data_IF_164963860243
#
_entry.id   IF_164963860243
#
_cell.length_a   1.000
_cell.length_b   1.000
_cell.length_c   1.000
_cell.angle_alpha   90.00
_cell.angle_beta   90.00
_cell.angle_gamma   90.00
#
_symmetry.space_group_name_H-M   'P 1'
#
loop_
_entity.id
_entity.type
_entity.pdbx_description
1 polymer ?
#
# COMPACT_ATOMS: atom_id res chain seq x y z
N UNK A 1 -27.42 -15.40 13.64
CA UNK A 1 -26.65 -14.55 14.11
C UNK A 1 -26.92 -12.89 14.22
N UNK A 2 -27.71 -12.20 13.50
CA UNK A 2 -28.26 -11.13 13.85
C UNK A 2 -29.30 -10.69 14.93
N UNK A 3 -29.74 -11.41 15.23
CA UNK A 3 -30.98 -11.13 16.07
C UNK A 3 -30.36 -11.45 17.66
N UNK A 4 -29.79 -12.09 17.44
CA UNK A 4 -29.50 -12.38 19.13
C UNK A 4 -28.95 -10.64 19.55
N UNK A 5 -28.48 -9.72 18.43
CA UNK A 5 -27.91 -8.13 19.07
C UNK A 5 -28.91 -7.59 18.83
N UNK A 6 -30.31 -8.04 18.98
CA UNK A 6 -31.79 -7.02 19.04
C UNK A 6 -32.42 -7.61 20.10
N UNK A 7 -32.14 -8.69 20.71
CA UNK A 7 -32.61 -8.99 21.64
C UNK A 7 -32.77 -8.18 23.25
N UNK A 8 -34.49 -8.04 23.77
CA UNK A 8 -34.26 -7.08 25.04
C UNK A 8 -33.74 -7.53 26.13
N UNK A 9 -32.64 -8.24 26.96
CA UNK A 9 -32.66 -8.91 27.84
C UNK A 9 -33.36 -8.51 28.96
N UNK A 10 -33.71 -6.99 29.17
CA UNK A 10 -34.40 -6.72 30.10
C UNK A 10 -35.85 -6.78 30.51
N UNK A 11 -36.45 -7.94 29.32
CA UNK A 11 -38.08 -8.32 29.50
C UNK A 11 -38.21 -9.30 29.57
N UNK A 12 -37.24 -10.69 29.93
CA UNK A 12 -36.81 -11.61 30.48
C UNK A 12 -37.01 -12.14 31.86
N UNK A 13 -38.63 -12.30 32.21
CA UNK A 13 -38.41 -12.70 33.56
C UNK A 13 -38.02 -13.86 34.05
N UNK A 14 -37.16 -14.66 33.04
CA UNK A 14 -36.13 -15.74 33.72
C UNK A 14 -34.60 -15.30 33.94
N UNK A 15 -34.71 -13.82 33.78
CA UNK A 15 -32.65 -13.89 33.82
C UNK A 15 -32.87 -12.61 35.19
N UNK A 16 -31.91 -12.99 36.19
CA UNK A 16 -31.55 -11.95 37.25
C UNK A 16 -31.51 -10.86 36.45
N UNK A 17 -31.38 -9.72 37.41
CA UNK A 17 -30.85 -8.20 36.90
C UNK A 17 -29.41 -8.31 36.64
N UNK A 18 -28.56 -9.16 37.19
CA UNK A 18 -27.25 -8.90 36.92
C UNK A 18 -26.36 -9.57 35.29
N UNK A 19 -27.60 -10.89 35.39
CA UNK A 19 -27.52 -11.41 33.79
C UNK A 19 -27.96 -10.57 32.97
N UNK A 20 -28.92 -10.23 33.55
CA UNK A 20 -29.54 -9.26 31.62
C UNK A 20 -28.70 -7.68 31.73
N UNK A 21 -28.06 -7.33 32.49
CA UNK A 21 -27.08 -6.54 32.41
C UNK A 21 -25.90 -7.01 31.72
N UNK A 22 -25.24 -8.14 31.92
CA UNK A 22 -24.08 -8.65 31.53
C UNK A 22 -24.27 -8.90 29.79
N UNK A 23 -25.45 -9.31 29.91
CA UNK A 23 -26.00 -9.69 28.64
C UNK A 23 -25.89 -8.48 27.33
N UNK A 24 -26.62 -7.52 27.80
CA UNK A 24 -26.71 -6.27 27.02
C UNK A 24 -25.03 -5.41 27.02
N UNK A 25 -24.01 -5.53 27.77
CA UNK A 25 -22.97 -5.26 27.68
C UNK A 25 -22.02 -6.41 26.45
N UNK A 26 -22.44 -7.61 26.40
CA UNK A 26 -21.64 -8.50 25.69
C UNK A 26 -22.73 -7.93 24.20
N UNK A 27 -23.71 -7.77 24.07
CA UNK A 27 -24.38 -7.57 22.98
C UNK A 27 -23.87 -6.02 22.40
N UNK A 28 -23.56 -5.47 23.45
CA UNK A 28 -22.97 -3.42 22.81
C UNK A 28 -22.01 -3.89 22.86
N UNK A 29 -20.96 -4.81 22.73
CA UNK A 29 -19.40 -5.26 22.52
C UNK A 29 -19.31 -6.00 21.25
N UNK A 30 -20.31 -6.34 21.07
CA UNK A 30 -20.60 -7.15 19.93
C UNK A 30 -20.71 -6.77 18.65
N UNK A 31 -21.70 -5.05 18.91
CA UNK A 31 -21.60 -4.25 17.92
C UNK A 31 -21.13 -3.56 17.82
N UNK A 32 -20.19 -3.21 18.63
CA UNK A 32 -18.93 -1.94 18.92
C UNK A 32 -18.27 -2.80 17.85
N UNK A 33 -17.66 -4.45 17.87
CA UNK A 33 -16.64 -4.84 17.42
C UNK A 33 -16.98 -5.56 15.58
N UNK A 34 -18.32 -5.33 15.62
CA UNK A 34 -18.52 -5.68 14.21
C UNK A 34 -18.63 -4.17 13.71
N UNK A 35 -19.16 -2.73 14.10
CA UNK A 35 -18.97 -1.57 13.61
C UNK A 35 -17.15 -1.48 13.20
N UNK A 36 -16.32 -2.14 14.05
CA UNK A 36 -15.18 -1.51 14.06
C UNK A 36 -14.61 -2.24 12.97
N UNK A 37 -14.80 -4.02 12.95
CA UNK A 37 -14.47 -4.38 11.45
C UNK A 37 -14.98 -4.39 10.01
N UNK A 38 -15.88 -3.51 10.18
CA UNK A 38 -16.98 -2.58 8.79
C UNK A 38 -15.94 -2.08 8.66
N UNK A 39 -15.53 -0.46 9.60
CA UNK A 39 -14.68 0.32 9.14
C UNK A 39 -13.67 0.33 8.77
N UNK A 40 -12.89 -0.93 9.42
CA UNK A 40 -11.21 -1.73 9.52
C UNK A 40 -11.86 -1.82 7.75
N UNK A 41 -12.41 -2.75 7.53
CA UNK A 41 -13.26 -3.51 5.75
C UNK A 41 -13.22 -2.35 4.85
N UNK A 42 -13.96 -1.29 5.02
CA UNK A 42 -13.73 -0.17 4.61
C UNK A 42 -12.88 0.79 4.29
N UNK A 43 -11.74 1.05 4.86
CA UNK A 43 -10.33 1.89 5.04
C UNK A 43 -9.34 0.26 4.20
N UNK A 44 -9.71 -0.59 4.09
CA UNK A 44 -8.73 -1.46 3.69
C UNK A 44 -8.55 -1.94 2.11
N UNK A 45 -10.39 -1.35 1.92
CA UNK A 45 -10.56 -1.61 0.60
C UNK A 45 -10.47 -0.83 -0.76
N UNK A 46 -10.00 0.56 0.20
CA UNK A 46 -9.83 1.78 -1.26
C UNK A 46 -8.57 2.28 -1.46
N UNK A 47 -8.08 2.12 -0.75
CA UNK A 47 -6.70 3.63 -1.08
C UNK A 47 -5.46 2.39 -1.72
N UNK A 48 -5.32 1.11 -1.14
CA UNK A 48 -4.00 0.34 -1.45
C UNK A 48 -3.97 0.16 -2.79
N UNK A 49 -5.09 -0.22 -3.72
CA UNK A 49 -4.82 -0.70 -4.97
C UNK A 49 -4.17 0.43 -5.46
N UNK A 50 -4.74 1.50 -5.79
CA UNK A 50 -4.78 2.76 -6.63
C UNK A 50 -3.21 3.63 -6.34
N UNK A 51 -2.68 3.87 -4.95
CA UNK A 51 -1.47 3.90 -4.07
C UNK A 51 -0.31 2.95 -4.94
N UNK A 52 -0.56 1.48 -4.89
CA UNK A 52 0.33 0.74 -5.21
C UNK A 52 0.41 0.79 -6.89
N UNK A 53 -0.17 1.05 -7.85
CA UNK A 53 -0.72 0.42 -9.08
C UNK A 53 0.05 2.26 -9.56
N UNK A 54 0.02 3.16 -8.73
CA UNK A 54 0.72 5.02 -9.20
C UNK A 54 2.19 4.61 -8.03
N UNK A 55 2.70 4.07 -7.42
CA UNK A 55 3.87 3.63 -7.27
C UNK A 55 4.58 2.66 -8.33
N UNK A 56 4.00 1.77 -8.66
CA UNK A 56 4.63 0.35 -9.51
C UNK A 56 4.40 1.22 -11.34
N UNK A 57 3.86 2.03 -11.39
CA UNK A 57 3.79 2.79 -12.66
C UNK A 57 4.98 4.06 -12.58
N UNK A 58 5.41 4.82 -11.41
CA UNK A 58 6.11 5.42 -10.80
C UNK A 58 7.77 4.85 -11.22
N UNK A 59 7.70 3.66 -10.58
CA UNK A 59 8.78 2.40 -10.41
C UNK A 59 9.36 2.20 -12.56
N UNK A 60 8.66 2.32 -12.84
CA UNK A 60 8.32 1.71 -14.30
C UNK A 60 9.27 2.64 -15.26
N UNK A 61 8.55 4.10 -14.52
CA UNK A 61 8.94 5.20 -15.47
C UNK A 61 10.55 5.54 -14.78
N UNK A 62 11.13 5.33 -13.32
CA UNK A 62 12.41 5.94 -13.10
C UNK A 62 13.21 4.78 -13.68
N UNK A 63 12.67 3.21 -13.93
CA UNK A 63 14.18 2.45 -14.47
C UNK A 63 14.34 2.92 -15.82
N UNK A 64 13.37 2.63 -16.43
CA UNK A 64 13.27 3.42 -18.07
C UNK A 64 14.61 4.54 -18.04
N UNK A 65 13.82 5.61 -17.09
CA UNK A 65 15.01 7.01 -16.96
C UNK A 65 15.95 6.85 -16.97
N UNK A 66 16.17 5.66 -15.98
CA UNK A 66 18.22 5.31 -15.38
C UNK A 66 18.59 4.51 -16.05
N UNK A 67 17.89 3.52 -17.18
CA UNK A 67 18.85 3.08 -18.76
C UNK A 67 18.78 3.75 -19.43
N UNK A 68 18.29 4.61 -20.02
CA UNK A 68 18.73 5.66 -20.57
C UNK A 68 19.50 7.03 -20.27
N UNK A 69 19.72 7.13 -18.94
CA UNK A 69 20.92 7.79 -18.39
C UNK A 69 22.22 7.20 -18.26
N UNK A 70 21.92 5.66 -18.01
CA UNK A 70 23.30 5.07 -18.00
C UNK A 70 23.76 4.74 -19.61
N UNK A 71 22.95 4.78 -20.84
CA UNK A 71 23.50 4.90 -22.19
C UNK A 71 23.58 5.98 -22.28
N UNK A 72 23.38 7.41 -22.11
CA UNK A 72 23.89 8.29 -22.67
C UNK A 72 24.88 8.93 -21.80
N UNK A 73 25.41 8.33 -20.10
CA UNK A 73 26.76 8.53 -19.87
C UNK A 73 27.59 7.68 -20.86
N UNK A 74 27.71 6.26 -20.91
CA UNK A 74 28.24 4.91 -21.59
C UNK A 74 28.52 6.11 -22.77
N UNK A 75 27.62 6.35 -24.16
CA UNK A 75 27.76 6.68 -25.09
C UNK A 75 28.85 7.69 -25.00
N UNK A 76 28.68 9.40 -24.09
CA UNK A 76 29.15 10.05 -23.75
C UNK A 76 31.14 9.41 -23.73
N UNK A 77 31.12 8.79 -22.59
CA UNK A 77 32.41 8.38 -22.52
C UNK A 77 33.12 7.27 -23.36
N UNK A 78 32.47 7.03 -24.11
CA UNK A 78 32.95 6.01 -24.98
C UNK A 78 33.01 7.01 -26.80
N UNK A 79 32.38 8.10 -26.81
CA UNK A 79 32.66 9.53 -27.44
C UNK A 79 33.95 9.87 -27.54
N UNK A 80 34.01 10.00 -25.45
CA UNK A 80 35.63 10.50 -24.95
C UNK A 80 36.81 9.85 -25.57
N UNK A 81 36.57 8.82 -25.44
CA UNK A 81 37.80 7.65 -25.38
C UNK A 81 38.60 7.78 -27.14
N UNK A 82 37.36 7.62 -27.53
CA UNK A 82 37.46 7.63 -29.57
C UNK A 82 38.19 9.09 -30.03
N UNK A 83 37.78 9.74 -29.12
CA UNK A 83 38.52 11.63 -29.78
C UNK A 83 39.73 11.31 -29.00
N UNK A 84 40.09 10.92 -28.15
CA UNK A 84 41.17 10.81 -27.17
C UNK A 84 42.31 10.13 -28.26
N UNK A 85 41.95 8.89 -28.68
CA UNK A 85 42.74 7.86 -29.71
C UNK A 85 42.77 8.57 -30.53
N UNK A 86 42.10 9.33 -31.54
CA UNK A 86 42.50 9.73 -32.60
C UNK A 86 43.60 11.48 -32.52
N UNK A 87 43.66 11.84 -31.38
CA UNK A 87 43.95 12.69 -31.05
C UNK A 87 45.72 11.98 -30.66
N UNK A 88 46.05 11.06 -30.34
CA UNK A 88 47.26 10.41 -29.92
C UNK A 88 47.63 9.38 -31.92
N UNK A 89 46.83 9.37 -32.38
CA UNK A 89 47.26 9.07 -34.05
C UNK A 89 47.53 9.66 -34.71
N UNK A 90 46.96 11.20 -34.32
CA UNK A 90 47.61 12.56 -35.40
C UNK A 90 49.12 12.41 -34.87
N UNK A 91 49.35 12.89 -33.39
CA UNK A 91 50.35 13.00 -33.22
C UNK A 91 51.98 11.94 -33.49
N UNK A 92 51.40 11.10 -33.53
CA UNK A 92 52.71 10.12 -33.96
C UNK A 92 52.58 9.88 -35.05
N UNK A 93 52.36 10.34 -36.27
CA UNK A 93 52.61 10.41 -37.78
C UNK A 93 52.98 12.09 -38.01
N UNK A 94 53.75 12.58 -37.12
CA UNK A 94 54.47 13.88 -37.42
C UNK A 94 55.92 14.17 -37.18
#
# INVERSE_FOLDING_TARGET
MSEVLKIDYSRQPQLTLLEANILQQYQRLALLLRRLSSEIARITAQPMSQLIDNLSGLEKKLSLVSTLFKGAVYSLFLQQENNEQRQHENHENY
#
